data_IF_220042878787
#
_entry.id   IF_220042878787
#
_cell.length_a   1.000
_cell.length_b   1.000
_cell.length_c   1.000
_cell.angle_alpha   90.00
_cell.angle_beta   90.00
_cell.angle_gamma   90.00
#
_symmetry.space_group_name_H-M   'P 1'
#
loop_
_entity.id
_entity.type
_entity.pdbx_description
1 polymer ?
#
# COMPACT_ATOMS: atom_id res chain seq x y z
N UNK A 1 -1.32 10.56 10.21
CA UNK A 1 -0.81 12.40 10.35
C UNK A 1 -0.73 13.00 11.40
N UNK A 2 -2.02 13.75 12.14
CA UNK A 2 -2.32 14.52 12.66
C UNK A 2 -1.78 14.02 14.02
N UNK A 3 -1.62 13.25 14.37
CA UNK A 3 -0.87 13.05 15.91
C UNK A 3 0.72 13.03 15.55
N UNK A 4 1.49 13.26 14.36
CA UNK A 4 2.62 13.41 14.02
C UNK A 4 3.37 14.52 15.35
N UNK A 5 2.37 15.24 14.49
CA UNK A 5 2.77 17.03 15.39
C UNK A 5 2.61 16.68 16.80
N UNK A 6 1.36 16.27 17.23
CA UNK A 6 1.11 15.89 18.65
C UNK A 6 2.22 15.22 19.50
N UNK A 7 2.71 14.14 18.96
CA UNK A 7 3.61 13.66 19.85
C UNK A 7 5.28 13.96 19.49
N UNK A 8 5.29 15.47 18.58
CA UNK A 8 7.23 15.80 18.47
C UNK A 8 7.55 16.17 19.90
N UNK A 9 7.12 16.55 21.01
CA UNK A 9 7.76 17.02 22.46
C UNK A 9 8.14 15.54 23.56
N UNK A 10 7.66 14.39 22.77
CA UNK A 10 7.89 13.20 23.46
C UNK A 10 9.08 12.59 22.27
N UNK A 11 9.19 13.14 21.46
CA UNK A 11 10.36 12.08 20.83
C UNK A 11 10.39 10.97 20.13
N UNK A 12 8.43 10.64 19.59
CA UNK A 12 7.63 9.92 19.13
C UNK A 12 7.62 9.90 17.49
N UNK A 13 7.75 9.21 16.79
CA UNK A 13 7.27 9.92 15.34
C UNK A 13 6.49 8.76 14.86
N UNK A 14 5.55 9.22 14.17
CA UNK A 14 4.82 8.72 13.27
C UNK A 14 4.03 8.58 12.19
N UNK A 15 3.98 7.54 11.43
CA UNK A 15 4.17 7.66 9.71
C UNK A 15 3.42 6.45 9.39
N UNK A 16 2.87 6.18 8.16
CA UNK A 16 1.83 5.24 7.45
C UNK A 16 2.87 4.57 6.37
N UNK A 17 2.67 3.19 6.56
CA UNK A 17 2.69 2.13 5.08
C UNK A 17 1.59 1.82 4.49
N UNK A 18 1.65 2.05 3.32
CA UNK A 18 0.23 2.05 2.67
C UNK A 18 0.64 1.12 1.57
N UNK A 19 0.93 0.03 1.65
CA UNK A 19 1.22 -1.36 0.72
C UNK A 19 0.22 -1.36 -1.03
N UNK A 20 0.73 -1.82 -1.77
CA UNK A 20 0.31 -2.33 -3.06
C UNK A 20 -0.65 -3.57 -2.65
N UNK A 21 -0.88 -4.46 -3.35
CA UNK A 21 -0.96 -6.16 -3.25
C UNK A 21 -0.43 -6.96 -2.26
N UNK A 22 -0.35 -7.59 -1.27
CA UNK A 22 0.90 -8.79 -0.77
C UNK A 22 0.30 -9.83 -0.70
N UNK A 23 1.14 -11.11 -0.80
CA UNK A 23 0.93 -12.39 -0.25
C UNK A 23 0.85 -12.91 0.55
N UNK A 24 -0.47 -12.44 1.34
CA UNK A 24 -0.42 -12.48 2.34
C UNK A 24 -1.54 -13.64 2.67
N UNK A 25 -2.26 -14.27 3.95
CA UNK A 25 -3.49 -15.48 3.44
C UNK A 25 -4.79 -14.16 3.72
N UNK A 26 -4.70 -12.84 3.60
CA UNK A 26 -5.73 -11.88 3.41
C UNK A 26 -6.05 -12.02 1.74
N UNK A 27 -5.04 -11.80 0.95
CA UNK A 27 -4.86 -11.66 -0.49
C UNK A 27 -6.46 -13.24 -1.07
N UNK A 28 -6.79 -13.99 -1.40
CA UNK A 28 -8.19 -14.54 -1.34
C UNK A 28 -8.92 -13.50 -0.87
N UNK A 29 -9.27 -13.56 0.14
CA UNK A 29 -10.64 -12.74 0.71
C UNK A 29 -10.64 -11.42 0.03
N UNK A 30 -9.74 -10.58 -0.36
CA UNK A 30 -10.00 -9.33 -1.54
C UNK A 30 -9.84 -10.38 -2.89
N UNK A 31 -9.58 -11.08 -3.11
CA UNK A 31 -10.06 -11.59 -4.38
C UNK A 31 -11.81 -12.01 -4.50
N UNK A 32 -11.92 -12.35 -3.04
CA UNK A 32 -13.62 -13.07 -3.19
C UNK A 32 -14.37 -11.28 -2.99
N UNK A 33 -13.83 -10.14 -1.96
CA UNK A 33 -14.59 -9.30 -2.24
C UNK A 33 -14.13 -7.99 -3.69
N UNK A 34 -13.47 -8.18 -3.74
CA UNK A 34 -12.79 -7.09 -5.41
C UNK A 34 -13.45 -7.91 -6.83
N UNK A 35 -12.75 -8.94 -6.29
CA UNK A 35 -12.62 -9.74 -7.64
C UNK A 35 -11.13 -10.00 -8.23
N UNK A 36 -11.69 -11.43 -8.88
CA UNK A 36 -9.94 -11.79 -9.30
C UNK A 36 -10.03 -10.80 -10.54
N UNK A 37 -10.70 -10.77 -11.57
CA UNK A 37 -10.49 -9.59 -12.48
C UNK A 37 -9.85 -8.33 -12.46
N UNK A 38 -10.09 -7.90 -11.50
CA UNK A 38 -9.35 -6.83 -10.40
C UNK A 38 -8.26 -6.72 -9.93
N UNK A 39 -7.87 -7.70 -9.34
CA UNK A 39 -6.90 -8.22 -9.00
C UNK A 39 -5.67 -8.11 -9.31
N UNK A 40 -5.84 -9.24 -10.80
CA UNK A 40 -5.65 -9.63 -11.52
C UNK A 40 -4.68 -8.18 -12.05
N UNK A 41 -5.79 -7.44 -12.59
CA UNK A 41 -5.39 -5.80 -13.27
C UNK A 41 -4.71 -4.77 -12.22
N UNK A 42 -4.51 -5.22 -10.96
CA UNK A 42 -4.15 -4.21 -10.37
C UNK A 42 -2.62 -5.01 -10.47
N UNK A 43 -2.43 -5.95 -10.11
CA UNK A 43 -1.28 -6.79 -10.04
C UNK A 43 -0.28 -6.65 -11.64
N UNK A 44 -0.88 -6.30 -12.65
CA UNK A 44 -0.40 -6.32 -14.13
C UNK A 44 0.19 -5.05 -14.15
N UNK A 45 -0.42 -4.04 -13.66
CA UNK A 45 -0.04 -3.16 -13.23
C UNK A 45 1.06 -2.23 -12.22
N UNK A 46 1.65 -3.74 -11.29
CA UNK A 46 1.65 -3.81 -10.03
C UNK A 46 3.07 -4.22 -9.82
N UNK A 47 3.33 -5.34 -10.83
CA UNK A 47 4.35 -6.59 -11.68
C UNK A 47 4.08 -7.80 -11.43
N UNK A 48 3.82 -7.37 -9.27
CA UNK A 48 3.86 -9.09 -8.77
C UNK A 48 2.97 -8.59 -7.05
N UNK A 49 2.40 -9.23 -6.97
CA UNK A 49 1.96 -8.86 -5.59
C UNK A 49 3.56 -8.72 -4.56
N UNK A 50 3.72 -8.07 -3.48
CA UNK A 50 4.61 -7.94 -2.74
C UNK A 50 4.57 -8.95 -2.21
N UNK A 51 6.20 -9.72 -0.94
CA UNK A 51 5.96 -10.72 0.10
C UNK A 51 6.06 -9.80 1.07
N UNK A 52 5.62 -10.50 2.54
CA UNK A 52 5.44 -9.76 3.69
C UNK A 52 6.52 -9.07 4.07
N UNK A 53 7.57 -9.71 3.56
CA UNK A 53 9.34 -8.95 4.05
C UNK A 53 9.78 -7.99 3.11
N UNK A 54 9.00 -7.41 1.82
CA UNK A 54 9.21 -6.51 1.13
C UNK A 54 8.62 -5.11 1.66
N UNK A 55 7.22 -5.03 2.32
CA UNK A 55 6.24 -4.56 3.23
C UNK A 55 7.45 -3.88 4.56
N UNK A 56 8.04 -5.43 4.79
CA UNK A 56 8.58 -5.07 6.08
C UNK A 56 9.98 -4.06 6.41
N UNK A 57 10.63 -4.43 5.26
CA UNK A 57 11.85 -3.26 5.12
C UNK A 57 11.44 -2.30 4.86
N UNK A 58 10.07 -1.88 4.45
CA UNK A 58 10.01 -0.47 4.51
C UNK A 58 9.45 0.19 6.03
N UNK A 59 9.10 -0.84 6.59
CA UNK A 59 8.89 -0.62 7.94
C UNK A 59 9.56 -0.35 8.77
N UNK A 60 10.61 -1.36 8.60
CA UNK A 60 12.17 -1.27 9.89
C UNK A 60 12.86 0.25 9.18
N UNK A 61 13.22 0.71 8.33
CA UNK A 61 13.77 1.36 7.61
C UNK A 61 12.85 2.91 8.40
N UNK A 62 11.70 2.89 8.28
CA UNK A 62 10.68 4.21 9.29
C UNK A 62 11.15 4.06 10.64
N UNK A 63 10.71 2.50 11.32
CA UNK A 63 10.73 2.26 12.71
C UNK A 63 12.54 2.81 13.47
N UNK A 64 13.51 2.30 12.52
CA UNK A 64 14.75 1.94 12.78
C UNK A 64 16.11 2.62 12.21
N UNK A 65 15.72 2.36 10.73
CA UNK A 65 16.72 3.02 9.81
C UNK A 65 17.37 4.42 9.80
N UNK A 66 18.00 4.59 8.58
CA UNK A 66 18.05 6.22 8.41
C UNK A 66 16.90 6.68 8.35
N UNK A 67 16.12 7.42 8.60
CA UNK A 67 14.71 8.24 8.63
C UNK A 67 14.40 9.30 9.87
N UNK A 68 15.69 9.44 10.53
CA UNK A 68 15.06 10.03 11.48
C UNK A 68 14.56 11.55 11.45
N UNK A 69 14.23 12.01 10.22
CA UNK A 69 13.31 13.15 9.84
C UNK A 69 12.63 12.99 9.33
N UNK A 70 11.77 11.56 8.94
CA UNK A 70 10.41 11.39 8.63
C UNK A 70 9.35 11.04 9.43
N UNK A 71 8.73 12.08 9.58
CA UNK A 71 7.55 12.30 10.61
C UNK A 71 6.38 12.66 9.81
N UNK A 72 4.72 11.62 10.25
CA UNK A 72 3.92 12.24 9.56
C UNK A 72 3.68 11.80 8.00
N UNK A 73 5.15 10.84 7.63
CA UNK A 73 4.28 10.79 6.29
C UNK A 73 3.89 9.72 5.93
N UNK A 74 3.41 9.44 4.83
CA UNK A 74 2.53 8.23 3.88
C UNK A 74 3.19 7.85 3.42
N UNK A 75 4.09 6.62 3.17
CA UNK A 75 5.44 6.11 2.60
C UNK A 75 4.40 5.00 1.80
N UNK A 76 4.04 5.27 0.28
CA UNK A 76 3.46 4.13 -0.48
C UNK A 76 4.49 3.33 -0.67
N UNK A 77 4.34 1.95 -0.89
CA UNK A 77 5.01 0.95 -1.11
C UNK A 77 4.48 -0.74 -2.02
N UNK A 78 4.11 -0.17 -3.38
CA UNK A 78 2.88 -0.93 -3.90
C UNK A 78 3.48 -1.14 -5.77
N UNK A 79 4.64 -0.62 -5.71
CA UNK A 79 5.74 -1.32 -7.02
C UNK A 79 5.45 -0.30 -7.53
N UNK A 80 5.06 1.14 -7.42
CA UNK A 80 4.36 2.39 -8.49
C UNK A 80 3.51 2.61 -8.69
N UNK A 81 2.39 1.26 -8.47
CA UNK A 81 1.03 0.91 -8.95
C UNK A 81 0.37 2.76 -8.54
N UNK A 82 0.20 3.52 -7.53
CA UNK A 82 -0.55 4.55 -6.83
C UNK A 82 0.24 5.78 -7.95
N UNK A 83 1.54 5.20 -8.31
CA UNK A 83 2.09 6.56 -9.28
C UNK A 83 1.92 6.53 -10.65
N UNK A 84 1.69 5.72 -11.05
CA UNK A 84 1.06 5.24 -12.65
C UNK A 84 -0.26 5.83 -12.59
N UNK A 85 -1.47 5.41 -11.37
CA UNK A 85 -2.59 5.84 -11.70
C UNK A 85 -2.87 7.78 -11.68
N UNK A 86 -1.90 8.07 -10.77
CA UNK A 86 -1.85 9.66 -10.84
C UNK A 86 -0.88 10.21 -11.87
N UNK A 87 0.20 9.39 -12.44
CA UNK A 87 0.15 9.85 -13.82
C UNK A 87 -0.08 9.57 -15.12
N UNK A 88 -1.06 9.05 -15.33
CA UNK A 88 -1.90 8.80 -16.37
C UNK A 88 -1.53 7.97 -17.08
N UNK A 89 -0.15 6.94 -16.47
CA UNK A 89 0.86 5.82 -16.98
C UNK A 89 -0.23 4.45 -16.99
N UNK A 90 -1.24 4.32 -16.20
CA UNK A 90 -1.62 3.42 -15.80
C UNK A 90 -3.25 3.87 -16.36
N UNK A 91 -3.65 3.35 -17.54
CA UNK A 91 -4.95 3.40 -17.98
C UNK A 91 -5.70 2.59 -17.39
N UNK A 92 -7.28 3.92 -16.38
CA UNK A 92 -7.99 3.04 -15.90
C UNK A 92 -9.48 2.93 -16.69
N UNK A 93 -9.54 3.67 -18.04
CA UNK A 93 -10.58 3.53 -18.61
C UNK A 93 -11.37 2.12 -19.34
N UNK A 94 -10.74 1.33 -18.93
CA UNK A 94 -10.76 0.01 -19.41
C UNK A 94 -9.97 -1.19 -17.75
N UNK A 95 -10.35 -0.16 -16.60
CA UNK A 95 -10.32 -0.94 -15.32
C UNK A 95 -11.25 -2.30 -15.32
N UNK A 96 -11.25 -3.48 -14.66
CA UNK A 96 -12.08 -4.17 -14.31
C UNK A 96 -13.16 -3.52 -12.82
N UNK A 97 -14.26 -3.54 -13.25
CA UNK A 97 -15.42 -3.44 -12.17
C UNK A 97 -14.71 -3.94 -10.92
N UNK A 98 -14.74 -3.33 -10.00
CA UNK A 98 -14.72 -4.02 -8.89
C UNK A 98 -15.91 -4.72 -8.30
N UNK A 99 -16.10 -5.96 -7.69
CA UNK A 99 -17.35 -6.15 -7.55
C UNK A 99 -17.97 -6.02 -5.80
N UNK A 100 -16.97 -5.62 -4.98
CA UNK A 100 -17.17 -5.28 -3.77
C UNK A 100 -18.53 -5.46 -2.91
N UNK A 101 -17.96 -6.84 -2.88
CA UNK A 101 -19.50 -7.71 -1.96
C UNK A 101 -18.77 -7.10 -0.32
N UNK A 102 -19.66 -7.23 0.40
CA UNK A 102 -19.56 -7.39 1.84
C UNK A 102 -19.55 -9.21 2.09
N UNK A 103 -18.35 -9.56 2.55
CA UNK A 103 -18.09 -10.60 3.37
C UNK A 103 -18.39 -11.34 4.62
N UNK A 104 -19.28 -12.11 4.92
CA UNK A 104 -19.92 -12.10 6.06
C UNK A 104 -19.15 -12.61 6.98
#
# INVERSE_FOLDING_TARGET
MLHAGELLGSGIRCNVVSPGPVDTPLLPTFREQIGDDRIDWVLSHSGRAATPDEIAEAIEWLAVGESRWVNGHHLVVDGGYTSGLLSGWVDVANAPAAKVTHVE
#
